data_IF_817501489529
#
_entry.id   IF_817501489529
#
_cell.length_a   1.000
_cell.length_b   1.000
_cell.length_c   1.000
_cell.angle_alpha   90.00
_cell.angle_beta   90.00
_cell.angle_gamma   90.00
#
_symmetry.space_group_name_H-M   'P 1'
#
loop_
_entity.id
_entity.type
_entity.pdbx_description
1 polymer ?
#
# COMPACT_ATOMS: atom_id res chain seq x y z
N UNK A 1 13.87 -11.99 19.71
CA UNK A 1 12.37 -12.52 19.14
C UNK A 1 12.25 -11.67 17.87
N UNK A 2 12.35 -11.83 16.66
CA UNK A 2 12.31 -10.48 15.72
C UNK A 2 10.88 -10.78 15.03
N UNK A 3 9.84 -9.53 14.50
CA UNK A 3 9.17 -9.25 14.17
C UNK A 3 8.70 -9.01 12.62
N UNK A 4 8.39 -10.12 11.47
CA UNK A 4 8.33 -10.25 10.07
C UNK A 4 7.12 -9.44 9.68
N UNK A 5 6.67 -8.69 8.69
CA UNK A 5 5.89 -7.99 7.36
C UNK A 5 6.22 -8.59 6.27
N UNK A 6 5.22 -8.81 5.56
CA UNK A 6 5.13 -9.47 4.26
C UNK A 6 3.93 -9.10 4.06
N UNK A 7 3.99 -7.65 3.11
CA UNK A 7 2.85 -7.18 2.65
C UNK A 7 3.19 -6.11 0.88
N UNK A 8 2.12 -6.75 0.25
CA UNK A 8 1.88 -6.48 -0.99
C UNK A 8 1.15 -4.96 -1.11
N UNK A 9 2.36 -4.11 -1.17
CA UNK A 9 1.86 -2.42 -1.14
C UNK A 9 1.36 -2.39 -2.38
N UNK A 10 0.79 -2.68 -3.56
CA UNK A 10 0.10 -2.33 -4.49
C UNK A 10 0.79 -1.12 -5.62
N UNK A 11 1.72 -1.83 -6.19
CA UNK A 11 2.43 -0.39 -7.18
C UNK A 11 1.40 0.96 -7.74
N UNK A 12 1.82 1.41 -7.76
CA UNK A 12 1.32 2.87 -8.27
C UNK A 12 0.58 2.78 -9.53
N UNK A 13 1.69 1.88 -10.66
CA UNK A 13 1.42 2.05 -11.69
C UNK A 13 -0.21 0.84 -12.46
N UNK A 14 0.06 0.00 -11.15
CA UNK A 14 -0.96 -1.33 -11.43
C UNK A 14 -2.17 -0.78 -11.22
N UNK A 15 -2.33 0.32 -9.75
CA UNK A 15 -3.38 0.79 -9.35
C UNK A 15 -4.03 1.77 -10.52
N UNK A 16 -3.20 2.74 -10.94
CA UNK A 16 -3.91 3.23 -12.26
C UNK A 16 -4.00 2.64 -13.35
N UNK A 17 -3.36 1.66 -13.83
CA UNK A 17 -3.64 1.10 -15.09
C UNK A 17 -4.91 0.40 -14.88
N UNK A 18 -5.71 -0.24 -13.50
CA UNK A 18 -6.53 -1.07 -13.25
C UNK A 18 -7.56 -0.29 -12.72
N UNK A 19 -7.56 1.09 -12.28
CA UNK A 19 -8.50 1.39 -11.63
C UNK A 19 -9.92 1.57 -12.58
N UNK A 20 -10.21 1.59 -13.37
CA UNK A 20 -11.38 1.15 -13.99
C UNK A 20 -12.19 0.07 -14.00
N UNK A 21 -11.51 -0.70 -14.05
CA UNK A 21 -11.80 -2.38 -14.11
C UNK A 21 -11.69 -3.09 -13.01
N UNK A 22 -10.57 -2.82 -11.91
CA UNK A 22 -10.68 -3.29 -10.77
C UNK A 22 -11.14 -2.54 -9.21
N UNK A 23 -11.17 -1.22 -9.85
CA UNK A 23 -10.88 -0.39 -8.36
C UNK A 23 -12.09 0.85 -8.49
N UNK A 24 -13.02 0.46 -9.57
CA UNK A 24 -13.77 1.55 -10.18
C UNK A 24 -15.13 2.25 -9.41
N UNK A 25 -14.95 1.03 -7.80
CA UNK A 25 -16.06 1.76 -6.53
C UNK A 25 -14.89 2.45 -5.51
N UNK A 26 -13.90 2.64 -5.54
CA UNK A 26 -13.11 3.67 -5.17
C UNK A 26 -12.98 4.65 -5.63
N UNK A 27 -12.68 5.89 -4.23
CA UNK A 27 -12.74 7.16 -5.06
C UNK A 27 -11.18 7.40 -5.26
N UNK A 28 -11.01 7.93 -6.13
CA UNK A 28 -9.90 8.59 -6.32
C UNK A 28 -9.24 8.98 -5.98
N UNK A 29 -9.18 9.89 -4.97
CA UNK A 29 -7.87 10.39 -4.10
C UNK A 29 -7.48 9.71 -3.16
N UNK A 30 -8.22 8.68 -2.78
CA UNK A 30 -7.55 7.60 -2.08
C UNK A 30 -6.64 6.39 -2.74
N UNK A 31 -6.98 5.94 -3.83
CA UNK A 31 -5.74 5.33 -4.95
C UNK A 31 -4.57 6.03 -5.40
N UNK A 32 -4.99 7.32 -4.73
CA UNK A 32 -3.66 8.39 -5.24
C UNK A 32 -2.26 8.44 -4.61
N UNK A 33 -1.29 7.92 -4.95
CA UNK A 33 0.26 7.65 -4.72
C UNK A 33 0.17 8.21 -3.24
N UNK A 34 -0.06 9.32 -3.47
CA UNK A 34 0.71 9.85 -2.08
C UNK A 34 -0.25 10.07 -0.73
N UNK A 35 -1.50 10.00 -1.21
CA UNK A 35 -2.25 9.19 -0.03
C UNK A 35 -1.81 7.98 0.24
N UNK A 36 -1.68 7.08 -0.53
CA UNK A 36 -1.75 5.78 0.04
C UNK A 36 -0.21 5.70 0.54
N UNK A 37 0.90 6.00 0.12
CA UNK A 37 2.27 6.03 0.94
C UNK A 37 1.67 6.59 2.28
N UNK A 38 1.40 7.42 2.29
CA UNK A 38 0.95 8.38 3.50
C UNK A 38 0.79 6.86 4.90
N UNK A 39 -0.34 6.52 4.12
CA UNK A 39 -0.98 5.52 4.98
C UNK A 39 0.16 4.08 5.42
N UNK A 40 1.00 3.51 4.17
CA UNK A 40 1.67 2.70 4.09
C UNK A 40 2.96 3.11 5.30
N UNK A 41 3.50 4.06 4.87
CA UNK A 41 4.33 4.38 6.35
C UNK A 41 3.85 4.56 7.44
N UNK A 42 2.30 5.13 8.02
CA UNK A 42 1.99 4.88 9.45
C UNK A 42 1.75 3.38 9.72
N UNK A 43 1.18 2.50 9.11
CA UNK A 43 0.96 1.41 9.10
C UNK A 43 2.62 0.74 9.61
N UNK A 44 3.33 0.39 8.60
CA UNK A 44 4.56 -0.23 9.13
C UNK A 44 5.30 0.37 10.43
N UNK A 45 5.11 2.08 10.38
CA UNK A 45 5.42 2.54 11.44
C UNK A 45 5.27 1.92 12.52
N UNK A 46 4.06 2.26 13.04
CA UNK A 46 3.34 1.19 14.10
C UNK A 46 3.21 -0.26 14.03
N UNK A 47 3.47 -0.93 13.45
CA UNK A 47 3.78 -2.34 13.61
C UNK A 47 5.27 -2.50 13.73
N UNK A 48 6.10 -1.54 13.08
CA UNK A 48 7.43 -1.63 13.47
C UNK A 48 8.05 -3.16 13.79
N UNK A 49 8.25 -3.32 12.34
CA UNK A 49 9.06 -4.85 11.68
C UNK A 49 10.18 -5.08 12.10
N UNK A 50 11.05 -6.01 12.55
CA UNK A 50 12.49 -5.98 12.32
C UNK A 50 12.87 -6.60 10.78
N UNK A 51 12.17 -6.65 10.08
CA UNK A 51 12.11 -7.34 8.75
C UNK A 51 11.23 -6.98 8.29
N UNK A 52 10.70 -6.59 6.87
CA UNK A 52 10.14 -6.04 5.65
C UNK A 52 10.66 -7.04 4.72
N UNK A 53 9.22 -7.49 3.90
CA UNK A 53 9.41 -8.29 2.20
C UNK A 53 8.08 -7.49 2.00
N UNK A 54 8.29 -6.87 0.86
CA UNK A 54 7.25 -5.35 0.20
C UNK A 54 7.30 -6.11 -0.94
N UNK A 55 6.12 -6.33 -1.74
CA UNK A 55 5.60 -6.66 -3.22
C UNK A 55 5.12 -5.05 -3.78
#
# INVERSE_FOLDING_TARGET
QFVVVSYNILADYLARDHQMKLYDHIPPHILDWEWRKSRILMELGLWGPDIMCLQ
#
